data_IF_283646833031
#
_entry.id   IF_283646833031
#
_cell.length_a   1.000
_cell.length_b   1.000
_cell.length_c   1.000
_cell.angle_alpha   90.00
_cell.angle_beta   90.00
_cell.angle_gamma   90.00
#
_symmetry.space_group_name_H-M   'P 1'
#
loop_
_entity.id
_entity.type
_entity.pdbx_description
1 polymer ?
#
# COMPACT_ATOMS: atom_id res chain seq x y z
N UNK A 1 -22.97 -11.93 10.60
CA UNK A 1 -22.92 -10.29 9.74
C UNK A 1 -22.06 -10.38 8.62
N UNK A 2 -21.97 -10.73 6.95
CA UNK A 2 -21.34 -10.46 5.99
C UNK A 2 -21.40 -8.88 5.91
N UNK A 3 -20.21 -8.07 5.84
CA UNK A 3 -20.22 -6.55 5.96
C UNK A 3 -19.01 -6.25 4.97
N UNK A 4 -19.67 -5.69 4.05
CA UNK A 4 -18.64 -4.98 3.25
C UNK A 4 -17.73 -3.81 3.99
N UNK A 5 -16.56 -3.36 3.73
CA UNK A 5 -15.41 -2.74 4.38
C UNK A 5 -16.43 -0.65 3.81
N UNK A 6 -16.89 -1.16 2.35
CA UNK A 6 -16.38 0.40 1.48
C UNK A 6 -18.51 0.37 1.12
N UNK A 7 -18.66 1.24 2.03
CA UNK A 7 -20.14 1.85 1.71
C UNK A 7 -20.12 3.01 1.16
N UNK A 8 -21.42 3.02 0.53
CA UNK A 8 -21.73 4.55 -0.45
C UNK A 8 -21.51 5.78 0.06
N UNK A 9 -21.25 5.70 1.99
CA UNK A 9 -21.17 6.85 2.96
C UNK A 9 -19.97 7.00 3.27
N UNK A 10 -19.14 5.61 2.96
CA UNK A 10 -17.81 5.72 3.97
C UNK A 10 -17.87 4.53 4.10
N UNK A 11 -16.88 4.09 5.62
CA UNK A 11 -16.57 2.56 5.50
C UNK A 11 -17.02 2.18 6.69
N UNK A 12 -17.35 0.68 6.86
CA UNK A 12 -18.09 0.20 7.39
C UNK A 12 -17.27 0.06 9.16
N UNK A 13 -16.03 0.37 9.24
CA UNK A 13 -15.82 0.32 10.99
C UNK A 13 -15.83 1.63 11.22
N UNK A 14 -16.87 2.90 10.68
CA UNK A 14 -16.90 3.91 10.86
C UNK A 14 -18.43 3.41 11.82
N UNK A 15 -19.31 2.42 11.60
CA UNK A 15 -20.33 1.99 12.27
C UNK A 15 -20.06 1.55 13.98
N UNK A 16 -18.87 0.89 13.97
CA UNK A 16 -18.42 0.42 15.24
C UNK A 16 -17.76 1.24 16.21
N UNK A 17 -17.31 2.77 15.54
CA UNK A 17 -17.30 3.49 16.24
C UNK A 17 -18.38 4.09 17.15
N UNK A 18 -20.13 4.34 16.24
CA UNK A 18 -21.36 4.64 16.66
C UNK A 18 -22.04 3.43 17.79
N UNK A 19 -21.98 2.17 16.94
CA UNK A 19 -22.94 1.61 17.92
C UNK A 19 -21.93 0.01 18.33
N UNK A 20 -22.27 -0.70 19.70
CA UNK A 20 -21.72 -2.39 19.86
C UNK A 20 -22.49 -3.11 19.03
N UNK A 21 -21.55 -3.80 18.25
CA UNK A 21 -21.33 -4.77 17.45
C UNK A 21 -21.57 -6.02 18.61
N UNK A 22 -22.61 -6.98 18.79
CA UNK A 22 -21.89 -7.81 19.77
C UNK A 22 -22.31 -9.14 18.45
N UNK A 23 -23.02 -9.63 17.68
CA UNK A 23 -22.87 -10.67 16.55
C UNK A 23 -21.68 -10.91 16.18
N UNK A 24 -21.14 -11.40 15.54
CA UNK A 24 -19.69 -12.55 14.99
C UNK A 24 -19.74 -11.66 13.19
N UNK A 25 -18.87 -11.09 12.30
CA UNK A 25 -18.77 -10.22 11.94
C UNK A 25 -17.28 -10.40 11.01
N UNK A 26 -17.98 -10.90 9.44
CA UNK A 26 -17.02 -11.38 8.50
C UNK A 26 -17.05 -10.26 7.78
N UNK A 27 -16.05 -9.49 7.51
CA UNK A 27 -15.53 -8.12 6.48
C UNK A 27 -15.39 -8.98 4.67
N UNK A 28 -15.82 -8.11 3.85
CA UNK A 28 -15.70 -8.30 2.72
C UNK A 28 -15.06 -7.18 1.77
N UNK A 29 -14.52 -7.07 1.30
CA UNK A 29 -13.58 -6.07 0.33
C UNK A 29 -12.96 -6.46 -0.97
N UNK A 30 -12.94 -5.38 -2.19
CA UNK A 30 -12.02 -5.10 -2.87
C UNK A 30 -10.42 -4.96 -2.30
N UNK A 31 -9.85 -4.56 -1.21
CA UNK A 31 -8.71 -4.39 -0.64
C UNK A 31 -8.27 -4.81 0.15
N UNK A 32 -6.86 -5.00 0.15
CA UNK A 32 -5.91 -5.75 0.96
C UNK A 32 -5.42 -4.78 1.94
N UNK A 33 -5.05 -3.82 1.77
CA UNK A 33 -4.80 -3.00 3.28
C UNK A 33 -6.03 -2.66 4.82
N UNK A 34 -7.27 -3.39 3.98
CA UNK A 34 -8.05 -3.33 5.91
C UNK A 34 -8.49 -4.44 6.05
N UNK A 35 -6.80 -5.63 6.23
CA UNK A 35 -7.15 -6.64 7.17
C UNK A 35 -6.85 -6.14 8.13
N UNK A 36 -6.04 -5.33 8.54
CA UNK A 36 -5.65 -5.15 9.92
C UNK A 36 -6.29 -4.39 10.82
N UNK A 37 -7.39 -3.57 10.23
CA UNK A 37 -8.45 -2.95 10.47
C UNK A 37 -9.53 -3.96 11.11
N UNK A 38 -9.97 -4.88 9.93
CA UNK A 38 -10.53 -5.49 10.35
C UNK A 38 -10.61 -6.14 11.76
N UNK A 39 -8.99 -6.55 11.98
CA UNK A 39 -8.72 -7.68 13.22
C UNK A 39 -8.93 -6.61 14.77
N UNK A 40 -8.67 -5.25 14.88
CA UNK A 40 -8.94 -4.59 15.48
C UNK A 40 -10.72 -4.46 15.91
N UNK A 41 -11.40 -5.00 14.91
CA UNK A 41 -12.53 -5.18 15.54
C UNK A 41 -13.04 -5.82 16.01
N UNK A 42 -12.32 -7.14 16.30
CA UNK A 42 -12.97 -8.68 16.60
C UNK A 42 -13.04 -9.59 15.64
N UNK A 43 -13.39 -8.94 14.57
CA UNK A 43 -13.79 -9.92 13.36
C UNK A 43 -13.20 -11.59 13.25
N UNK A 44 -14.54 -12.23 12.58
CA UNK A 44 -14.36 -13.63 12.62
C UNK A 44 -13.41 -14.12 11.76
N UNK A 45 -13.58 -13.11 10.41
CA UNK A 45 -12.78 -13.65 9.38
C UNK A 45 -12.86 -12.06 7.88
N UNK A 46 -11.88 -11.84 7.07
CA UNK A 46 -11.74 -10.82 5.82
C UNK A 46 -11.82 -12.03 4.93
N UNK A 47 -12.55 -11.59 3.81
CA UNK A 47 -12.77 -12.06 2.87
C UNK A 47 -12.58 -10.91 1.68
N UNK A 48 -12.13 -11.32 0.90
CA UNK A 48 -10.98 -10.71 -0.61
C UNK A 48 -11.89 -10.50 -1.85
N UNK A 49 -12.56 -9.82 -2.16
CA UNK A 49 -13.62 -10.21 -3.36
C UNK A 49 -12.07 -9.90 -4.52
N UNK A 50 -12.31 -10.75 -5.90
CA UNK A 50 -13.34 -11.80 -5.75
C UNK A 50 -13.41 -13.19 -4.90
N UNK A 51 -13.97 -13.91 -4.15
CA UNK A 51 -13.90 -14.87 -3.37
C UNK A 51 -14.90 -15.76 -3.97
N UNK A 52 -14.33 -17.20 -3.54
CA UNK A 52 -15.22 -17.93 -3.94
C UNK A 52 -16.19 -19.12 -3.00
N UNK A 53 -16.82 -20.23 -2.89
CA UNK A 53 -17.79 -21.15 -2.36
C UNK A 53 -16.76 -21.20 -0.81
N UNK A 54 -15.79 -21.85 -1.75
CA UNK A 54 -14.89 -22.63 -0.54
C UNK A 54 -14.29 -21.26 0.94
N UNK A 55 -13.71 -20.33 0.17
CA UNK A 55 -13.33 -19.02 0.99
C UNK A 55 -14.83 -18.78 2.16
N UNK A 56 -15.96 -18.57 1.70
CA UNK A 56 -17.01 -18.16 2.52
C UNK A 56 -17.10 -19.59 3.21
N UNK A 57 -17.00 -21.11 2.83
CA UNK A 57 -17.03 -22.04 3.89
C UNK A 57 -16.17 -22.03 5.04
N UNK A 58 -15.11 -21.74 4.80
CA UNK A 58 -13.90 -21.51 5.66
C UNK A 58 -14.23 -20.29 6.60
N UNK A 59 -14.39 -19.18 6.10
CA UNK A 59 -14.70 -18.29 7.08
C UNK A 59 -16.21 -19.03 8.03
N UNK A 60 -17.06 -19.40 7.63
CA UNK A 60 -18.09 -19.90 7.93
C UNK A 60 -17.78 -21.39 9.46
N UNK A 61 -17.26 -22.19 8.44
CA UNK A 61 -16.30 -23.23 10.21
C UNK A 61 -15.45 -22.60 10.92
N UNK A 62 -14.55 -21.06 10.55
CA UNK A 62 -13.77 -21.11 11.37
C UNK A 62 -15.00 -20.17 12.71
N UNK A 63 -16.05 -19.69 12.17
CA UNK A 63 -16.88 -19.12 13.41
C UNK A 63 -17.53 -20.33 13.96
N UNK A 64 -17.92 -21.22 13.50
CA UNK A 64 -18.58 -22.45 14.11
C UNK A 64 -17.62 -22.81 15.61
N UNK A 65 -16.18 -23.16 14.91
CA UNK A 65 -15.44 -23.17 15.47
C UNK A 65 -15.42 -22.36 17.06
N UNK A 66 -15.18 -21.32 16.73
CA UNK A 66 -14.86 -20.00 17.71
C UNK A 66 -16.46 -20.24 18.87
N UNK A 67 -17.46 -20.33 18.40
CA UNK A 67 -18.64 -20.53 19.08
C UNK A 67 -18.70 -21.75 19.83
N UNK A 68 -18.02 -23.10 19.68
CA UNK A 68 -17.67 -24.04 20.39
C UNK A 68 -16.92 -24.23 21.40
N UNK A 69 -15.96 -23.39 21.48
CA UNK A 69 -14.97 -22.92 22.22
C UNK A 69 -15.33 -22.00 23.42
N UNK A 70 -16.13 -21.52 23.35
CA UNK A 70 -17.09 -21.15 24.68
C UNK A 70 -16.15 -19.64 25.11
N UNK A 71 -15.45 -18.92 24.09
CA UNK A 71 -14.04 -17.98 24.40
C UNK A 71 -14.42 -17.31 23.20
N UNK A 72 -14.45 -16.00 23.67
CA UNK A 72 -14.46 -15.35 22.06
C UNK A 72 -12.90 -14.09 22.87
N UNK A 73 -12.26 -14.82 23.58
CA UNK A 73 -10.71 -14.51 23.69
C UNK A 73 -10.19 -15.70 23.22
N UNK A 74 -9.85 -16.11 22.13
CA UNK A 74 -8.89 -16.54 21.01
C UNK A 74 -7.48 -15.75 21.31
N UNK A 75 -6.46 -15.99 21.22
CA UNK A 75 -5.18 -15.92 21.42
C UNK A 75 -4.63 -15.29 19.90
N UNK A 76 -5.16 -14.06 19.47
CA UNK A 76 -5.04 -13.33 17.99
C UNK A 76 -3.83 -13.51 18.13
N UNK A 77 -2.75 -13.56 19.02
CA UNK A 77 -1.20 -13.60 18.07
C UNK A 77 -1.04 -15.12 17.92
N UNK A 78 -1.73 -16.11 18.23
CA UNK A 78 -1.48 -17.33 17.44
C UNK A 78 -1.98 -17.72 15.70
N UNK A 79 -3.32 -16.97 15.56
CA UNK A 79 -3.60 -17.22 14.37
C UNK A 79 -3.15 -16.06 13.85
N UNK A 80 -2.44 -14.94 13.96
CA UNK A 80 -1.57 -14.07 13.45
C UNK A 80 -0.29 -14.67 12.97
N UNK A 81 0.25 -15.21 13.43
CA UNK A 81 1.68 -16.22 13.01
C UNK A 81 0.69 -17.09 12.32
N UNK A 82 -0.10 -17.92 12.65
CA UNK A 82 -0.81 -18.97 11.35
C UNK A 82 -1.16 -18.27 10.09
N UNK A 83 -2.15 -17.03 9.93
CA UNK A 83 -2.14 -16.40 9.00
C UNK A 83 -1.23 -16.02 8.23
N UNK A 84 -0.10 -16.60 7.57
CA UNK A 84 0.75 -16.21 6.34
C UNK A 84 -0.44 -15.21 5.79
N UNK A 85 -0.67 -14.48 6.18
CA UNK A 85 -0.78 -12.90 4.63
C UNK A 85 0.23 -12.97 4.04
N UNK A 86 -0.09 -13.46 2.91
CA UNK A 86 1.24 -13.37 1.80
C UNK A 86 1.59 -12.33 1.57
N UNK A 87 2.75 -11.86 2.61
CA UNK A 87 3.79 -10.58 2.78
C UNK A 87 3.42 -10.50 1.17
N UNK A 88 3.10 -9.33 0.61
CA UNK A 88 2.99 -8.56 -0.66
C UNK A 88 4.57 -8.70 -1.12
N UNK A 89 5.08 -9.44 -1.89
CA UNK A 89 6.37 -9.82 -2.04
C UNK A 89 6.90 -8.67 -2.95
N UNK A 90 7.21 -7.54 -2.28
CA UNK A 90 7.68 -5.98 -3.32
C UNK A 90 9.10 -6.46 -4.14
N UNK A 91 9.09 -5.93 -5.28
CA UNK A 91 10.25 -6.78 -6.09
C UNK A 91 10.99 -5.97 -5.70
N UNK A 92 12.61 -6.63 -5.03
CA UNK A 92 13.74 -6.41 -4.71
C UNK A 92 14.75 -5.60 -6.55
N UNK A 93 14.05 -6.57 -7.45
CA UNK A 93 15.07 -5.87 -8.73
C UNK A 93 13.73 -5.57 -9.79
N UNK A 94 14.54 -5.07 -10.87
CA UNK A 94 14.42 -4.67 -11.62
C UNK A 94 14.46 -4.94 -13.38
N UNK A 95 14.04 -5.78 -14.17
CA UNK A 95 13.96 -5.77 -15.41
C UNK A 95 14.07 -5.07 -16.24
N UNK A 96 15.17 -4.20 -16.78
CA UNK A 96 14.69 -3.42 -18.52
C UNK A 96 15.26 -3.89 -19.29
N UNK A 97 14.34 -3.42 -20.28
CA UNK A 97 15.47 -3.56 -21.91
C UNK A 97 16.16 -2.41 -22.35
N UNK A 98 16.95 -2.33 -23.03
CA UNK A 98 18.14 -1.07 -23.34
C UNK A 98 18.25 -1.62 -25.08
N UNK A 99 17.14 -1.64 -25.94
CA UNK A 99 17.65 -2.31 -27.46
C UNK A 99 18.04 -3.12 -27.24
N UNK A 100 18.84 -3.68 -26.98
CA UNK A 100 19.08 -5.95 -26.97
C UNK A 100 20.02 -6.00 -25.96
N UNK A 101 19.93 -4.89 -24.75
CA UNK A 101 20.70 -5.25 -23.59
C UNK A 101 19.31 -5.55 -22.33
N UNK A 102 19.40 -6.27 -21.66
CA UNK A 102 19.17 -6.60 -20.56
C UNK A 102 19.64 -6.32 -19.23
N UNK A 103 19.04 -5.31 -17.92
CA UNK A 103 19.87 -4.98 -17.18
C UNK A 103 18.81 -5.34 -16.12
N UNK A 104 19.04 -5.72 -14.98
CA UNK A 104 18.68 -6.18 -13.62
C UNK A 104 18.84 -4.76 -12.90
N UNK A 105 18.10 -4.15 -12.29
CA UNK A 105 18.22 -3.31 -11.41
C UNK A 105 18.67 -3.02 -10.10
N UNK A 106 18.50 -3.19 -9.03
CA UNK A 106 18.61 -3.32 -7.72
C UNK A 106 17.42 -2.05 -7.24
N UNK A 107 16.73 -2.45 -5.91
CA UNK A 107 15.46 -1.24 -5.94
C UNK A 107 16.76 -0.64 -4.89
N UNK A 108 17.43 -0.65 -4.10
CA UNK A 108 18.08 -0.02 -3.24
C UNK A 108 19.12 1.04 -4.23
N UNK A 109 19.32 0.12 -5.36
CA UNK A 109 20.05 1.54 -6.32
C UNK A 109 19.24 3.04 -6.83
N UNK A 110 17.89 2.96 -6.97
CA UNK A 110 16.80 3.68 -6.93
C UNK A 110 16.86 4.70 -6.55
N UNK A 111 16.73 6.42 -6.43
CA UNK A 111 16.36 7.41 -6.01
C UNK A 111 15.11 7.76 -6.69
N UNK A 112 14.34 7.89 -7.87
CA UNK A 112 13.10 7.68 -8.24
C UNK A 112 12.35 7.18 -9.32
N UNK A 113 11.02 6.88 -9.57
CA UNK A 113 10.65 6.72 -11.14
C UNK A 113 9.88 8.17 -10.69
N UNK A 114 10.21 8.62 -12.70
CA UNK A 114 8.98 9.66 -12.99
C UNK A 114 8.74 9.47 -14.73
N UNK A 115 7.74 10.26 -15.14
CA UNK A 115 7.25 10.24 -15.92
C UNK A 115 7.55 11.58 -17.06
N UNK A 116 8.33 11.10 -18.34
CA UNK A 116 8.45 12.61 -18.89
C UNK A 116 8.46 12.61 -20.17
N UNK A 117 7.72 13.28 -21.10
CA UNK A 117 6.96 12.88 -22.25
C UNK A 117 6.05 11.89 -22.77
N UNK A 118 5.66 11.36 -21.89
CA UNK A 118 4.44 9.88 -22.01
C UNK A 118 5.34 8.87 -22.07
N UNK A 119 6.70 8.67 -21.36
CA UNK A 119 7.71 7.83 -21.03
C UNK A 119 7.97 7.84 -19.58
N UNK A 120 8.24 6.60 -18.95
CA UNK A 120 8.44 6.36 -17.46
C UNK A 120 9.67 5.83 -18.04
N UNK A 121 10.36 6.43 -16.57
CA UNK A 121 12.05 6.34 -16.37
C UNK A 121 12.39 6.10 -14.78
N UNK A 122 13.30 5.38 -14.52
CA UNK A 122 13.87 5.05 -13.62
C UNK A 122 15.37 6.13 -13.21
N UNK A 123 15.52 6.34 -12.29
CA UNK A 123 16.40 7.36 -11.69
C UNK A 123 17.70 6.82 -10.77
N UNK A 124 18.56 6.16 -11.31
CA UNK A 124 19.55 5.65 -9.92
C UNK A 124 19.73 6.95 -9.18
N UNK A 125 20.27 5.69 -8.30
CA UNK A 125 21.12 6.63 -6.72
C UNK A 125 22.61 7.54 -7.62
N UNK A 126 23.09 7.18 -8.53
CA UNK A 126 24.47 7.64 -9.18
C UNK A 126 23.67 8.76 -10.66
N UNK A 127 22.28 8.93 -10.78
CA UNK A 127 21.89 9.93 -11.63
C UNK A 127 21.52 9.80 -12.85
N UNK A 128 22.38 8.54 -12.86
CA UNK A 128 21.89 8.15 -14.77
C UNK A 128 20.33 7.54 -14.46
N UNK A 129 20.17 8.04 -15.67
CA UNK A 129 18.33 7.73 -16.01
C UNK A 129 17.99 6.85 -17.02
N UNK A 130 17.40 5.66 -16.99
CA UNK A 130 16.47 4.92 -17.85
C UNK A 130 15.28 4.88 -18.15
N UNK A 131 14.93 4.78 -19.37
CA UNK A 131 13.49 4.10 -19.71
C UNK A 131 13.50 2.92 -19.00
N UNK A 132 11.97 2.84 -18.75
CA UNK A 132 11.16 1.53 -18.23
C UNK A 132 9.76 1.03 -18.82
N UNK A 133 9.53 0.05 -18.87
CA UNK A 133 8.33 -0.57 -19.83
C UNK A 133 7.50 -0.24 -18.98
N UNK A 134 7.68 -0.02 -17.47
CA UNK A 134 5.79 -0.14 -16.34
C UNK A 134 5.22 1.40 -16.48
N UNK A 135 3.92 1.45 -16.10
CA UNK A 135 3.96 2.67 -16.08
C UNK A 135 4.02 2.90 -13.84
N UNK A 136 3.90 4.19 -13.61
CA UNK A 136 4.24 4.38 -12.25
C UNK A 136 2.80 3.51 -11.55
N UNK A 137 1.70 3.04 -12.48
CA UNK A 137 1.06 3.05 -11.31
C UNK A 137 1.61 1.13 -11.28
N UNK A 138 1.78 0.43 -11.99
CA UNK A 138 2.45 -0.84 -12.11
C UNK A 138 3.76 -0.66 -10.85
N UNK A 139 4.55 -0.02 -11.17
CA UNK A 139 5.37 0.42 -10.23
C UNK A 139 4.90 0.66 -8.63
N UNK A 140 4.49 1.61 -8.45
CA UNK A 140 3.45 1.92 -7.19
C UNK A 140 3.27 0.41 -6.35
N UNK A 141 2.44 -0.45 -7.23
CA UNK A 141 1.75 -2.11 -6.76
C UNK A 141 3.45 -2.76 -6.46
N UNK A 142 4.39 -2.60 -6.58
CA UNK A 142 5.72 -3.92 -6.84
C UNK A 142 6.38 -3.13 -6.02
N UNK A 143 6.67 -1.75 -5.54
CA UNK A 143 7.58 -1.47 -4.38
C UNK A 143 7.51 -1.55 -3.07
N UNK A 144 8.37 -1.58 -2.36
CA UNK A 144 7.52 -1.57 -0.91
C UNK A 144 7.49 -0.12 -0.39
N UNK A 145 6.01 0.39 0.31
CA UNK A 145 5.23 1.72 0.11
C UNK A 145 6.27 2.27 1.47
N UNK A 146 6.62 1.52 2.48
CA UNK A 146 8.11 2.39 3.45
C UNK A 146 8.94 2.87 2.98
N UNK A 147 9.26 2.66 1.75
CA UNK A 147 10.67 3.11 0.88
C UNK A 147 10.39 3.81 0.16
N UNK A 148 9.64 4.09 -0.72
CA UNK A 148 9.12 4.89 -1.26
C UNK A 148 7.49 5.67 -1.87
N UNK A 149 7.14 6.64 -1.83
CA UNK A 149 5.86 7.41 -1.61
C UNK A 149 6.23 7.47 -3.25
N UNK A 150 4.72 7.84 -3.87
CA UNK A 150 4.39 8.62 -4.70
C UNK A 150 3.98 9.59 -4.53
N UNK A 151 4.34 10.94 -4.95
CA UNK A 151 4.31 12.68 -4.52
C UNK A 151 3.31 13.32 -5.41
N UNK A 152 3.24 12.54 -6.56
CA UNK A 152 1.84 12.71 -7.64
C UNK A 152 1.51 12.04 -8.50
N UNK A 153 1.10 12.55 -9.64
CA UNK A 153 0.71 11.89 -11.15
C UNK A 153 2.31 11.58 -11.56
N UNK A 154 3.22 12.07 -11.44
CA UNK A 154 4.47 12.10 -12.60
C UNK A 154 5.64 11.79 -11.48
N UNK A 155 5.81 11.00 -10.37
CA UNK A 155 6.95 10.85 -9.25
C UNK A 155 6.75 10.08 -8.56
N UNK A 156 7.32 8.89 -8.46
CA UNK A 156 7.32 7.95 -7.08
C UNK A 156 8.73 8.16 -6.32
N UNK A 157 9.28 8.61 -5.15
CA UNK A 157 10.43 8.99 -4.44
C UNK A 157 10.74 8.07 -3.49
N UNK A 158 12.29 8.30 -3.82
CA UNK A 158 12.51 7.23 -2.35
C UNK A 158 13.05 8.17 -1.03
N UNK A 159 12.83 7.91 0.02
CA UNK A 159 13.33 8.45 0.94
C UNK A 159 14.47 8.90 0.85
N UNK A 160 15.64 8.30 0.72
CA UNK A 160 17.34 8.74 0.76
C UNK A 160 16.95 9.30 -0.61
N UNK A 161 16.45 9.81 -1.54
CA UNK A 161 16.41 10.62 -2.40
C UNK A 161 15.58 12.15 -2.37
N UNK A 162 15.54 12.57 -1.45
CA UNK A 162 14.81 13.38 -0.58
C UNK A 162 16.33 14.43 -0.39
N UNK A 163 16.62 15.35 -0.83
CA UNK A 163 17.46 16.05 -0.33
C UNK A 163 16.96 17.53 0.94
N UNK A 164 16.30 18.44 -0.18
CA UNK A 164 15.54 19.26 0.74
C UNK A 164 13.81 19.37 0.53
N UNK A 165 13.36 19.87 1.65
CA UNK A 165 12.06 20.22 1.31
C UNK A 165 11.68 21.49 1.76
N UNK A 166 10.87 21.78 1.31
CA UNK A 166 10.32 23.50 1.44
C UNK A 166 8.54 23.94 1.09
N UNK A 167 8.53 24.30 2.70
CA UNK A 167 6.74 24.29 2.50
C UNK A 167 6.44 26.10 1.58
N UNK A 168 5.62 25.43 0.69
CA UNK A 168 5.62 26.68 -0.13
C UNK A 168 4.45 27.60 -0.01
N UNK A 169 2.96 26.82 0.19
CA UNK A 169 2.07 27.66 0.65
C UNK A 169 1.51 26.82 1.97
N UNK A 170 0.67 26.83 2.53
CA UNK A 170 -0.21 26.43 3.54
C UNK A 170 -0.28 24.73 2.98
N UNK A 171 -0.25 24.38 1.68
CA UNK A 171 -0.72 22.93 1.25
C UNK A 171 0.30 22.48 0.47
N UNK A 172 0.98 23.13 0.27
CA UNK A 172 2.13 23.01 -0.85
C UNK A 172 3.37 23.02 -0.27
N UNK A 173 4.26 21.19 -0.84
CA UNK A 173 5.25 20.86 0.10
C UNK A 173 5.81 21.00 -1.48
N UNK A 174 7.46 21.24 -1.69
CA UNK A 174 8.06 21.64 -2.65
C UNK A 174 9.51 20.32 -2.10
N UNK A 175 10.19 19.94 -2.85
CA UNK A 175 10.50 18.49 -2.67
C UNK A 175 11.94 18.45 -3.54
N UNK A 176 12.84 18.94 -3.39
CA UNK A 176 14.09 19.06 -4.14
C UNK A 176 15.05 17.43 -3.68
N UNK A 177 15.38 16.85 -4.96
CA UNK A 177 15.52 15.30 -5.18
C UNK A 177 17.15 15.63 -5.43
N UNK A 178 17.79 14.25 -4.43
CA UNK A 178 19.25 13.80 -5.55
C UNK A 178 18.65 12.62 -5.58
N UNK A 179 19.29 12.16 -6.86
CA UNK A 179 20.06 13.38 -8.11
C UNK A 179 18.92 14.00 -8.32
N UNK A 180 19.46 15.33 -8.49
CA UNK A 180 18.63 16.60 -8.98
C UNK A 180 17.52 16.92 -10.11
N UNK A 181 16.21 16.93 -9.95
CA UNK A 181 15.42 16.93 -11.69
C UNK A 181 15.41 18.62 -12.15
N UNK A 182 15.02 18.35 -13.03
CA UNK A 182 15.80 19.81 -13.96
C UNK A 182 14.28 21.21 -13.77
N UNK A 183 12.95 20.56 -13.06
CA UNK A 183 12.20 21.31 -12.58
C UNK A 183 11.93 21.03 -11.50
N UNK A 184 10.90 21.68 -10.77
CA UNK A 184 10.65 21.59 -9.10
C UNK A 184 9.38 20.90 -8.96
N UNK A 185 9.89 20.01 -8.26
CA UNK A 185 9.24 18.67 -7.81
C UNK A 185 8.29 19.37 -6.57
N UNK A 186 6.85 19.02 -6.56
CA UNK A 186 5.78 19.35 -5.94
C UNK A 186 4.65 18.06 -5.95
N UNK A 187 5.00 17.89 -4.21
CA UNK A 187 3.75 16.76 -3.41
C UNK A 187 2.10 17.50 -3.89
N UNK A 188 1.52 16.58 -4.57
CA UNK A 188 0.08 16.35 -4.80
C UNK A 188 -0.49 17.19 -3.36
N UNK A 189 -1.64 18.31 -3.38
CA UNK A 189 -2.12 18.68 -2.12
C UNK A 189 -2.85 17.39 -1.49
N UNK A 190 -3.69 16.61 -2.28
CA UNK A 190 -4.28 15.70 -1.97
C UNK A 190 -3.29 14.55 -1.14
N UNK A 191 -2.38 14.48 -1.55
CA UNK A 191 -0.88 13.55 -0.97
C UNK A 191 -0.18 13.80 0.29
N UNK A 192 -0.91 15.82 0.32
CA UNK A 192 0.61 16.53 1.80
C UNK A 192 0.59 15.81 2.84
N UNK A 193 -0.59 15.03 3.65
CA UNK A 193 -0.97 14.84 4.74
C UNK A 193 -0.25 13.33 4.63
N UNK A 194 -0.64 12.42 4.00
CA UNK A 194 0.41 11.05 3.95
C UNK A 194 1.26 11.37 3.24
N UNK A 195 1.74 12.29 2.75
CA UNK A 195 3.62 12.52 2.62
C UNK A 195 4.39 12.50 3.65
N UNK A 196 3.54 13.66 4.63
CA UNK A 196 4.21 13.73 5.85
C UNK A 196 4.15 12.76 6.95
N UNK A 197 2.97 12.12 7.12
CA UNK A 197 2.76 10.89 7.82
C UNK A 197 3.75 9.50 7.07
N UNK A 198 4.03 9.65 6.23
CA UNK A 198 5.27 8.73 5.74
C UNK A 198 6.14 9.15 5.76
N UNK A 199 6.53 10.28 6.14
CA UNK A 199 8.28 10.97 6.50
C UNK A 199 8.53 10.33 7.93
N UNK A 200 7.49 10.35 8.89
CA UNK A 200 7.74 10.31 10.47
C UNK A 200 8.00 8.47 11.00
N UNK A 201 7.68 7.66 9.73
CA UNK A 201 7.40 6.36 10.04
C UNK A 201 9.18 6.18 9.61
#
# INVERSE_FOLDING_TARGET
IFLDIHLADGTSFQVFNKIKITCPVIFTTAFESYALQAFKVNSVDYLLKPFDENDVRCAIDKLKLLQRSGTFSVDYLEILNSIQLPKKKYKDRFIIKLGDTIKSLGIDDVAYFYTENKTNFVCMNEGKRLPIDFTLDQVEEMINPKNFFRINRQFIIGHHAIDEMKQHTRSRIIVKLNPPFKSVTIVAIDRALDFRDWLSE
#
